data_IF_135234871481
#
_entry.id   IF_135234871481
#
_cell.length_a   1.000
_cell.length_b   1.000
_cell.length_c   1.000
_cell.angle_alpha   90.00
_cell.angle_beta   90.00
_cell.angle_gamma   90.00
#
_symmetry.space_group_name_H-M   'P 1'
#
loop_
_entity.id
_entity.type
_entity.pdbx_description
1 polymer ?
#
# COMPACT_ATOMS: atom_id res chain seq x y z
N UNK A 1 21.50 33.05 22.60
CA UNK A 1 21.03 33.12 21.29
C UNK A 1 22.25 31.52 20.35
N UNK A 2 21.32 30.39 20.30
CA UNK A 2 21.90 29.22 19.47
C UNK A 2 22.39 29.46 17.96
N UNK A 3 23.19 29.44 17.20
CA UNK A 3 23.32 29.93 15.82
C UNK A 3 22.98 28.45 15.13
N UNK A 4 22.73 28.64 14.09
CA UNK A 4 22.53 27.69 13.17
C UNK A 4 23.89 27.13 12.81
N UNK A 5 25.37 27.70 12.85
CA UNK A 5 26.48 27.17 12.64
C UNK A 5 26.72 26.20 14.36
N UNK A 6 25.97 27.00 15.28
CA UNK A 6 26.26 26.00 16.69
C UNK A 6 25.15 24.85 16.38
N UNK A 7 24.15 24.49 15.77
CA UNK A 7 23.20 23.16 15.95
C UNK A 7 23.98 22.56 14.61
N UNK A 8 24.61 22.79 13.78
CA UNK A 8 25.23 21.79 13.00
C UNK A 8 26.26 20.94 13.81
N UNK A 9 27.00 21.99 14.25
CA UNK A 9 28.41 21.42 14.95
C UNK A 9 27.75 20.14 16.07
N UNK A 10 26.46 20.64 16.79
CA UNK A 10 26.05 19.46 17.44
C UNK A 10 25.25 18.40 16.75
N UNK A 11 25.01 18.31 15.49
CA UNK A 11 24.57 17.32 15.14
C UNK A 11 25.67 15.76 15.15
N UNK A 12 25.10 14.76 15.71
CA UNK A 12 25.59 13.39 15.63
C UNK A 12 26.47 12.87 14.30
N UNK A 13 25.11 12.84 13.46
CA UNK A 13 25.60 13.12 11.71
C UNK A 13 25.58 13.89 10.78
N UNK A 14 26.20 14.92 10.46
CA UNK A 14 26.27 16.38 9.81
C UNK A 14 26.32 15.54 7.99
N UNK A 15 26.45 14.55 7.51
CA UNK A 15 26.20 13.78 6.47
C UNK A 15 24.86 14.47 5.51
N UNK A 16 25.24 15.01 4.47
CA UNK A 16 23.97 15.85 4.24
C UNK A 16 23.70 14.71 2.72
N UNK A 17 22.61 13.90 2.69
CA UNK A 17 22.23 12.52 1.55
C UNK A 17 21.74 13.13 0.53
N UNK A 18 22.40 12.33 -0.47
CA UNK A 18 22.12 13.63 -1.80
C UNK A 18 21.08 12.14 -2.73
N UNK A 19 20.83 12.40 -3.70
CA UNK A 19 20.28 11.42 -4.93
C UNK A 19 20.20 12.04 -6.39
N UNK A 20 20.70 11.00 -7.23
CA UNK A 20 20.56 11.62 -8.76
C UNK A 20 18.98 12.23 -9.16
N UNK A 21 18.71 12.84 -9.86
CA UNK A 21 17.48 13.43 -10.75
C UNK A 21 16.62 12.27 -11.65
N UNK A 22 18.17 11.08 -11.92
CA UNK A 22 17.44 10.14 -12.68
C UNK A 22 17.22 8.81 -11.85
N UNK A 23 17.16 8.80 -10.80
CA UNK A 23 17.15 7.58 -9.65
C UNK A 23 15.86 7.49 -9.23
N UNK A 24 15.28 6.52 -8.99
CA UNK A 24 13.91 6.13 -8.56
C UNK A 24 13.20 6.57 -7.17
N UNK A 25 11.68 6.96 -7.20
CA UNK A 25 11.32 7.22 -5.93
C UNK A 25 11.42 6.15 -5.22
N UNK A 26 11.67 4.41 -5.45
CA UNK A 26 12.01 3.50 -4.34
C UNK A 26 13.36 4.07 -3.87
N UNK A 27 14.44 4.02 -4.56
CA UNK A 27 15.46 4.44 -4.34
C UNK A 27 15.77 5.34 -3.33
N UNK A 28 14.78 6.68 -3.30
CA UNK A 28 14.83 7.94 -2.02
C UNK A 28 14.43 7.35 -1.01
N UNK A 29 13.04 6.58 -1.20
CA UNK A 29 12.40 6.25 -0.03
C UNK A 29 13.50 5.06 0.58
N UNK A 30 13.97 4.24 -0.09
CA UNK A 30 15.26 2.57 1.02
C UNK A 30 15.69 3.79 1.85
N UNK A 31 16.73 4.83 0.70
CA UNK A 31 17.64 5.47 1.08
C UNK A 31 17.30 6.04 2.28
N UNK A 32 16.33 6.83 2.08
CA UNK A 32 15.68 7.71 3.71
C UNK A 32 16.17 6.75 4.76
N UNK A 33 14.48 5.77 4.52
CA UNK A 33 14.53 5.04 5.26
C UNK A 33 15.53 4.47 5.77
N UNK A 34 16.87 3.77 5.72
CA UNK A 34 17.81 3.41 5.89
C UNK A 34 19.30 4.31 6.35
N UNK A 35 18.90 5.94 5.95
CA UNK A 35 19.32 6.53 6.92
C UNK A 35 18.69 7.50 8.12
N UNK A 36 17.48 7.16 8.30
CA UNK A 36 16.33 7.82 9.20
C UNK A 36 16.09 9.11 9.04
N UNK A 37 15.97 9.71 7.62
CA UNK A 37 15.66 10.86 7.07
C UNK A 37 14.75 11.09 6.59
N UNK A 38 14.15 12.66 6.98
CA UNK A 38 13.03 12.56 6.39
C UNK A 38 13.16 13.69 4.81
N UNK A 39 13.95 13.91 4.21
CA UNK A 39 14.66 14.40 3.28
C UNK A 39 15.89 14.62 2.66
N UNK A 40 16.03 14.34 1.20
CA UNK A 40 17.35 13.97 0.59
C UNK A 40 17.36 15.51 -0.41
N UNK A 41 18.44 15.74 -0.90
CA UNK A 41 18.95 16.84 -1.98
C UNK A 41 19.40 15.80 -3.16
N UNK A 42 18.28 16.67 -3.83
CA UNK A 42 18.30 16.37 -5.75
C UNK A 42 19.67 17.16 -6.38
N UNK A 43 20.72 16.32 -6.87
CA UNK A 43 21.95 16.46 -7.48
C UNK A 43 21.98 16.34 -8.57
N UNK A 44 22.64 17.02 -9.67
CA UNK A 44 23.13 16.91 -10.90
C UNK A 44 24.25 17.39 -10.72
N UNK A 45 25.32 16.22 -10.79
CA UNK A 45 26.93 16.67 -10.32
C UNK A 45 26.75 17.08 -9.18
N UNK A 46 27.58 18.84 -8.99
CA UNK A 46 28.06 19.06 -7.92
C UNK A 46 26.59 20.48 -7.98
N UNK A 47 25.68 20.02 -8.66
CA UNK A 47 24.42 21.25 -8.97
C UNK A 47 23.25 20.50 -7.61
N UNK A 48 22.73 21.08 -6.61
CA UNK A 48 21.47 21.29 -6.61
C UNK A 48 20.86 21.88 -7.22
N UNK A 49 19.95 20.52 -7.82
CA UNK A 49 18.86 20.88 -8.84
C UNK A 49 17.45 20.55 -8.09
N UNK A 50 16.84 20.44 -6.81
CA UNK A 50 15.94 20.55 -5.92
C UNK A 50 16.23 19.59 -4.75
N UNK A 51 14.77 19.24 -3.74
CA UNK A 51 14.74 18.63 -2.80
C UNK A 51 13.76 17.52 -2.61
N UNK A 52 14.10 16.41 -2.44
CA UNK A 52 12.50 15.04 -1.91
C UNK A 52 12.34 15.08 -0.35
N UNK A 53 10.91 15.52 -0.35
CA UNK A 53 11.08 15.03 1.10
C UNK A 53 9.76 14.11 1.36
N UNK A 54 9.50 13.37 2.54
CA UNK A 54 8.37 12.95 2.95
C UNK A 54 6.97 13.48 2.28
N UNK A 55 7.02 14.88 2.54
CA UNK A 55 5.64 15.35 1.73
C UNK A 55 5.27 15.30 0.35
N UNK A 56 6.69 15.16 -0.38
CA UNK A 56 6.48 15.13 -1.92
C UNK A 56 6.14 13.71 -2.63
N UNK A 57 6.53 12.80 -1.86
CA UNK A 57 6.20 11.26 -1.71
C UNK A 57 4.81 11.23 -1.21
N UNK A 58 4.15 12.04 -0.11
CA UNK A 58 2.98 11.67 0.49
C UNK A 58 1.65 12.63 -0.45
N UNK A 59 2.36 13.67 -1.02
CA UNK A 59 1.28 14.50 -1.93
C UNK A 59 1.47 14.13 -3.28
N UNK A 60 2.65 12.99 -3.88
CA UNK A 60 2.21 12.45 -5.23
C UNK A 60 1.89 11.12 -4.95
N UNK A 61 1.55 10.76 -3.63
CA UNK A 61 0.59 9.13 -2.90
C UNK A 61 -0.67 9.60 -3.51
N UNK A 62 -1.06 11.12 -2.70
CA UNK A 62 -2.54 11.57 -2.56
C UNK A 62 -3.00 12.16 -3.64
N UNK A 63 -2.07 12.82 -4.94
CA UNK A 63 -2.43 12.86 -6.29
C UNK A 63 -2.24 11.79 -7.53
N UNK A 64 -1.96 10.65 -7.25
CA UNK A 64 -1.67 9.64 -8.03
C UNK A 64 -3.09 9.36 -8.06
N UNK A 65 -3.70 9.01 -9.36
CA UNK A 65 -4.89 8.75 -9.32
C UNK A 65 -5.59 7.04 -9.30
N UNK A 66 -5.27 6.94 -8.14
CA UNK A 66 -5.84 5.29 -7.57
C UNK A 66 -4.63 4.68 -7.72
N UNK A 67 -4.95 3.68 -6.60
CA UNK A 67 -3.94 2.66 -6.15
C UNK A 67 -3.30 1.83 -7.65
N UNK A 68 -2.30 1.56 -8.21
CA UNK A 68 -2.33 0.88 -9.13
C UNK A 68 -2.11 -0.69 -8.59
N UNK A 69 -2.38 -1.47 -9.99
CA UNK A 69 -2.12 -3.14 -9.37
C UNK A 69 -0.80 -3.95 -9.03
N UNK A 70 0.19 -3.11 -9.30
CA UNK A 70 1.59 -3.96 -8.76
C UNK A 70 1.79 -2.88 -7.25
N UNK A 71 1.35 -2.15 -6.91
CA UNK A 71 1.30 -1.81 -5.29
C UNK A 71 0.85 -2.62 -4.69
N UNK A 72 -0.33 -2.56 -4.82
CA UNK A 72 -1.10 -4.09 -4.31
C UNK A 72 -0.63 -5.38 -4.33
N UNK A 73 -0.01 -5.81 -5.37
CA UNK A 73 0.62 -7.16 -5.47
C UNK A 73 1.60 -7.44 -4.66
N UNK A 74 2.36 -6.18 -4.01
CA UNK A 74 4.00 -5.84 -3.43
C UNK A 74 3.16 -5.67 -1.85
N UNK A 75 2.27 -4.95 -1.47
CA UNK A 75 1.68 -4.84 0.22
C UNK A 75 0.99 -6.21 0.12
N UNK A 76 0.35 -7.35 -0.89
CA UNK A 76 -0.17 -8.58 -0.54
C UNK A 76 1.14 -8.73 -0.01
N UNK A 77 2.68 -9.48 -0.58
CA UNK A 77 3.74 -10.04 -0.65
C UNK A 77 4.17 -9.38 0.81
N UNK A 78 4.20 -8.37 1.07
CA UNK A 78 4.80 -7.57 2.10
C UNK A 78 4.28 -8.24 3.38
N UNK A 79 3.13 -8.19 3.23
CA UNK A 79 2.08 -8.61 4.68
C UNK A 79 1.94 -10.30 5.05
N UNK A 80 2.21 -11.00 3.49
CA UNK A 80 1.94 -12.59 4.02
C UNK A 80 0.25 -12.69 3.35
N UNK A 81 -0.20 -11.80 3.02
CA UNK A 81 -1.84 -12.01 2.30
C UNK A 81 -2.19 -11.71 1.18
N UNK A 82 -3.10 -13.30 1.09
CA UNK A 82 -3.48 -13.20 -0.39
C UNK A 82 -4.78 -12.29 -1.09
N UNK A 83 -5.49 -11.66 -0.37
CA UNK A 83 -5.99 -10.04 -1.00
C UNK A 83 -6.07 -9.17 0.06
N UNK A 84 -6.30 -7.86 -0.30
CA UNK A 84 -6.67 -6.54 0.21
C UNK A 84 -8.01 -5.86 -0.19
N UNK A 85 -8.50 -5.38 1.13
CA UNK A 85 -9.48 -4.77 1.28
C UNK A 85 -9.55 -3.26 0.40
N UNK A 86 -9.77 -3.01 -0.42
CA UNK A 86 -9.62 -1.91 -1.06
C UNK A 86 -10.51 -0.73 -0.37
N UNK A 87 -10.57 0.30 0.36
CA UNK A 87 -10.86 1.81 1.01
C UNK A 87 -10.63 2.95 0.44
N UNK A 88 -12.33 3.83 0.14
CA UNK A 88 -11.92 4.87 0.11
C UNK A 88 -12.34 5.68 1.56
N UNK A 89 -11.92 6.82 2.08
CA UNK A 89 -12.04 7.14 3.52
C UNK A 89 -11.88 6.03 4.34
N UNK A 90 -13.25 5.80 5.08
CA UNK A 90 -13.37 4.66 6.15
C UNK A 90 -14.43 3.94 5.17
N UNK A 91 -14.76 3.83 4.28
CA UNK A 91 -15.86 3.15 3.45
C UNK A 91 -15.24 1.89 2.52
N UNK A 92 -14.94 0.43 2.62
CA UNK A 92 -14.54 -0.31 2.11
C UNK A 92 -15.37 -0.06 0.55
N UNK A 93 -14.52 -0.38 -0.49
CA UNK A 93 -15.70 -0.14 -2.28
C UNK A 93 -15.09 -1.56 -2.59
N UNK A 94 -13.92 -2.28 -2.55
CA UNK A 94 -13.59 -3.52 -3.09
C UNK A 94 -12.81 -4.54 -2.93
N UNK A 95 -12.53 -5.39 -3.23
CA UNK A 95 -11.79 -6.33 -2.89
C UNK A 95 -10.53 -6.62 -4.37
N UNK A 96 -9.35 -6.81 -3.45
CA UNK A 96 -8.31 -7.83 -5.41
C UNK A 96 -7.48 -8.78 -4.71
N UNK A 97 -7.77 -9.48 -5.00
CA UNK A 97 -6.79 -11.00 -5.22
C UNK A 97 -5.67 -11.09 -5.87
N UNK A 98 -4.41 -11.59 -4.89
CA UNK A 98 -3.27 -12.00 -6.21
C UNK A 98 -4.26 -12.93 -7.91
N UNK A 99 -5.31 -13.65 -7.83
CA UNK A 99 -6.05 -14.12 -8.68
C UNK A 99 -6.62 -13.19 -9.86
N UNK A 100 -6.67 -11.96 -8.99
CA UNK A 100 -7.52 -10.85 -9.70
C UNK A 100 -6.95 -10.17 -10.66
N UNK A 101 -5.64 -10.26 -10.19
CA UNK A 101 -3.95 -9.87 -10.61
C UNK A 101 -3.93 -10.35 -12.06
N UNK A 102 -4.03 -11.77 -11.90
CA UNK A 102 -3.19 -12.66 -12.66
C UNK A 102 -4.15 -12.70 -14.23
N UNK A 103 -5.07 -12.90 -13.57
CA UNK A 103 -6.42 -12.65 -14.74
C UNK A 103 -6.80 -11.62 -15.50
N UNK A 104 -6.71 -10.33 -14.77
CA UNK A 104 -6.89 -9.18 -14.99
C UNK A 104 -5.53 -8.19 -15.71
N UNK A 105 -4.60 -8.59 -15.42
CA UNK A 105 -3.32 -7.89 -15.84
C UNK A 105 -2.51 -8.44 -16.58
N UNK A 106 -2.37 -9.92 -16.07
CA UNK A 106 -0.97 -10.79 -17.23
C UNK A 106 -1.37 -11.03 -18.13
N UNK A 107 -3.31 -11.83 -18.20
CA UNK A 107 -3.80 -11.95 -19.22
C UNK A 107 -4.34 -11.22 -20.11
N UNK A 108 -4.43 -9.73 -19.49
CA UNK A 108 -4.61 -8.48 -20.62
C UNK A 108 -3.63 -8.00 -20.97
N UNK A 109 -2.24 -8.72 -21.40
CA UNK A 109 -1.17 -7.81 -21.44
C UNK A 109 -0.66 -6.26 -21.09
N UNK A 110 -1.47 -5.77 -19.89
CA UNK A 110 -1.43 -4.69 -19.05
C UNK A 110 0.19 -4.59 -18.41
N UNK A 111 0.56 -3.51 -18.36
CA UNK A 111 1.61 -3.16 -16.89
C UNK A 111 0.41 -2.97 -16.53
N UNK A 112 1.14 -3.67 -14.98
CA UNK A 112 0.77 -3.76 -13.58
C UNK A 112 0.74 -2.18 -13.12
N UNK A 113 1.63 -1.40 -13.40
CA UNK A 113 1.42 -0.04 -12.90
C UNK A 113 0.60 1.10 -13.86
N UNK A 114 -0.07 0.67 -14.69
CA UNK A 114 -1.05 1.35 -15.45
C UNK A 114 -2.67 0.63 -15.41
N UNK A 115 -2.30 -0.10 -14.60
CA UNK A 115 -3.96 -0.46 -14.12
C UNK A 115 -4.64 -0.23 -12.89
N UNK A 116 -5.19 0.77 -12.78
CA UNK A 116 -6.09 0.87 -11.77
C UNK A 116 -6.95 -0.06 -11.18
N UNK A 117 -6.67 -0.17 -9.32
CA UNK A 117 -7.00 -1.49 -8.68
C UNK A 117 -8.54 -1.19 -8.72
N UNK A 118 -9.01 -0.15 -8.63
CA UNK A 118 -10.64 0.06 -8.61
C UNK A 118 -10.90 -0.82 -9.85
N UNK A 119 -10.42 -1.17 -11.37
CA UNK A 119 -10.41 -1.64 -12.47
C UNK A 119 -10.98 -3.26 -12.47
N UNK A 120 -9.99 -3.31 -11.75
CA UNK A 120 -10.05 -5.33 -11.46
C UNK A 120 -10.31 -5.92 -9.97
N UNK A 121 -10.27 -5.08 -8.93
CA UNK A 121 -11.55 -5.24 -7.84
C UNK A 121 -12.67 -5.74 -8.08
N UNK A 122 -12.81 -7.00 -7.23
CA UNK A 122 -14.05 -7.48 -6.79
C UNK A 122 -15.04 -6.20 -6.12
N UNK A 123 -16.14 -6.11 -6.86
CA UNK A 123 -17.29 -5.14 -6.56
C UNK A 123 -18.97 -5.90 -6.93
N UNK A 124 -19.41 -5.06 -6.09
CA UNK A 124 -19.73 -4.93 -4.65
C UNK A 124 -18.89 -6.18 -3.50
N UNK A 125 -18.75 -5.25 -2.47
CA UNK A 125 -17.99 -5.75 -1.27
C UNK A 125 -19.07 -6.74 -0.91
N UNK A 126 -18.70 -8.23 -0.74
CA UNK A 126 -19.58 -9.32 0.14
C UNK A 126 -19.12 -9.29 1.93
N UNK A 127 -19.91 -8.60 2.65
CA UNK A 127 -18.96 -8.55 4.22
C UNK A 127 -19.85 -9.52 4.95
N UNK A 128 -19.40 -9.51 6.25
CA UNK A 128 -19.90 -10.49 7.31
C UNK A 128 -20.06 -9.30 8.23
N UNK A 129 -20.33 -9.42 9.50
CA UNK A 129 -20.51 -9.16 10.79
C UNK A 129 -20.49 -9.66 11.78
N UNK A 130 -18.99 -8.93 13.23
CA UNK A 130 -18.61 -10.00 14.19
C UNK A 130 -19.66 -11.42 14.71
N UNK A 131 -21.11 -10.91 14.80
CA UNK A 131 -21.89 -12.00 15.23
C UNK A 131 -22.38 -13.30 14.35
N UNK A 132 -21.60 -13.36 12.98
CA UNK A 132 -21.85 -14.55 12.32
C UNK A 132 -21.10 -15.77 12.73
N UNK A 133 -21.61 -16.43 12.55
CA UNK A 133 -20.76 -18.45 12.64
C UNK A 133 -20.01 -18.34 11.28
N UNK A 134 -18.61 -19.19 12.18
CA UNK A 134 -17.83 -19.27 10.95
C UNK A 134 -18.59 -20.54 9.51
N UNK A 135 -18.93 -21.40 10.23
CA UNK A 135 -19.78 -22.18 8.98
C UNK A 135 -20.87 -21.40 8.40
N UNK A 136 -21.72 -19.95 8.38
CA UNK A 136 -22.08 -19.25 7.86
C UNK A 136 -21.07 -18.36 6.29
N UNK A 137 -20.14 -18.11 7.37
CA UNK A 137 -19.34 -17.72 6.67
C UNK A 137 -18.18 -18.83 5.97
N UNK A 138 -18.21 -20.16 5.97
CA UNK A 138 -17.82 -20.77 4.78
C UNK A 138 -18.93 -21.11 3.70
N UNK A 139 -19.98 -21.58 3.98
CA UNK A 139 -20.94 -21.77 3.50
C UNK A 139 -21.17 -20.44 2.24
N UNK A 140 -21.01 -19.09 2.95
CA UNK A 140 -20.70 -17.94 1.79
C UNK A 140 -19.83 -18.01 0.76
N UNK A 141 -18.84 -18.13 1.18
CA UNK A 141 -17.65 -17.89 0.49
C UNK A 141 -17.89 -19.32 -0.41
N UNK A 142 -18.22 -20.40 0.10
CA UNK A 142 -18.36 -21.42 -1.02
C UNK A 142 -19.63 -21.28 -1.95
N UNK A 143 -20.45 -20.31 -1.78
CA UNK A 143 -21.96 -20.52 -2.87
C UNK A 143 -21.44 -18.89 -3.34
N UNK A 144 -20.86 -17.92 -2.92
CA UNK A 144 -20.18 -16.63 -3.40
C UNK A 144 -18.56 -17.21 -4.31
N UNK A 145 -18.05 -17.86 -4.18
CA UNK A 145 -16.89 -18.32 -4.73
C UNK A 145 -15.64 -17.26 -4.25
N UNK A 146 -15.85 -16.78 -3.16
CA UNK A 146 -15.04 -15.79 -2.68
C UNK A 146 -14.50 -16.32 -1.33
N UNK A 147 -12.94 -16.09 -1.50
CA UNK A 147 -12.62 -16.70 0.04
C UNK A 147 -11.57 -15.58 1.09
N UNK A 148 -12.33 -14.70 0.56
CA UNK A 148 -12.00 -13.34 2.00
C UNK A 148 -13.09 -12.89 1.90
N UNK A 149 -13.76 -12.13 3.12
CA UNK A 149 -15.22 -11.97 3.85
C UNK A 149 -14.71 -10.72 4.61
N UNK A 150 -14.83 -9.10 4.08
CA UNK A 150 -14.30 -8.41 5.40
C UNK A 150 -15.45 -8.05 6.35
N UNK A 151 -14.78 -7.82 7.37
CA UNK A 151 -15.40 -7.83 8.73
C UNK A 151 -15.93 -6.65 8.95
N UNK A 152 -17.56 -5.95 9.13
CA UNK A 152 -17.89 -4.90 9.48
C UNK A 152 -18.98 -4.92 10.92
N UNK A 153 -18.46 -4.14 11.55
CA UNK A 153 -19.14 -3.52 13.00
C UNK A 153 -19.58 -2.23 13.14
N UNK A 154 -20.82 -1.97 13.13
CA UNK A 154 -21.47 -0.53 13.33
C UNK A 154 -20.49 0.65 12.17
N UNK A 155 -21.01 0.01 11.02
CA UNK A 155 -20.60 0.81 9.42
C UNK A 155 -19.13 0.72 9.64
N UNK A 156 -17.97 0.49 10.05
CA UNK A 156 -16.49 0.06 10.32
C UNK A 156 -16.22 -1.06 9.83
N UNK A 157 -14.88 -1.48 8.86
CA UNK A 157 -14.19 -2.44 8.68
C UNK A 157 -13.47 -2.39 9.92
N UNK A 158 -13.79 -3.73 10.78
CA UNK A 158 -12.69 -4.30 11.48
C UNK A 158 -12.09 -5.48 11.62
N UNK A 159 -11.86 -6.02 10.21
CA UNK A 159 -10.92 -7.10 10.11
C UNK A 159 -11.34 -7.63 8.95
N UNK A 160 -10.72 -8.48 8.11
CA UNK A 160 -10.59 -9.67 7.53
C UNK A 160 -10.44 -11.44 7.68
N UNK A 161 -11.52 -11.87 7.12
CA UNK A 161 -12.11 -13.75 7.49
C UNK A 161 -11.45 -13.81 6.18
N UNK A 162 -10.39 -15.10 6.50
CA UNK A 162 -10.34 -16.20 5.14
C UNK A 162 -10.29 -17.18 5.11
N UNK A 163 -10.85 -17.90 4.43
CA UNK A 163 -11.24 -19.19 4.39
C UNK A 163 -9.96 -20.45 4.35
N UNK A 164 -8.51 -19.77 5.15
CA UNK A 164 -7.75 -20.40 6.14
C UNK A 164 -7.90 -20.08 7.31
N UNK A 165 -7.99 -19.05 7.76
CA UNK A 165 -8.88 -18.62 9.10
C UNK A 165 -10.17 -19.82 9.65
N UNK A 166 -11.03 -20.08 8.99
CA UNK A 166 -11.73 -20.74 9.27
C UNK A 166 -11.21 -22.59 9.40
N UNK A 167 -10.24 -22.77 8.96
CA UNK A 167 -9.56 -24.11 9.12
C UNK A 167 -8.37 -24.86 10.51
N UNK A 168 -8.48 -23.04 11.59
CA UNK A 168 -7.89 -22.95 12.50
C UNK A 168 -8.28 -23.33 13.61
N UNK A 169 -9.66 -23.51 13.71
CA UNK A 169 -11.06 -23.59 14.43
C UNK A 169 -11.50 -24.76 15.00
N UNK A 170 -10.65 -26.55 14.29
CA UNK A 170 -11.07 -27.48 14.69
C UNK A 170 -10.22 -28.13 15.34
#
# INVERSE_FOLDING_TARGET
MTTVAGILKSKRDPAVYTIAPTATVFDALKLMAEKEIGALLVMEGDKVVGIFTERDYARKLVLMPKWDAGLALRLMAEKDVGALVVVEGDRPVGIISERDYARKVILLGRSSQDVPVREIMGSPLLTVGPGHSVEDCMSLMTSRRVRHLPVMDSGRLVGLLSIGDTKRTG
#
